data_IF_449391472637
#
_entry.id   IF_449391472637
#
_cell.length_a   1.000
_cell.length_b   1.000
_cell.length_c   1.000
_cell.angle_alpha   90.00
_cell.angle_beta   90.00
_cell.angle_gamma   90.00
#
_symmetry.space_group_name_H-M   'P 1'
#
loop_
_entity.id
_entity.type
_entity.pdbx_description
1 polymer ?
#
# COMPACT_ATOMS: atom_id res chain seq x y z
N UNK A 1 69.85 13.26 10.90
CA UNK A 1 69.25 13.56 9.90
C UNK A 1 68.60 12.12 9.26
N UNK A 2 67.07 12.39 9.71
CA UNK A 2 66.38 11.19 9.72
C UNK A 2 65.15 11.91 8.56
N UNK A 3 65.16 10.74 7.49
CA UNK A 3 64.15 11.16 5.85
C UNK A 3 62.72 10.59 6.75
N UNK A 4 61.31 11.53 6.68
CA UNK A 4 60.27 11.18 6.48
C UNK A 4 59.62 10.83 5.43
N UNK A 5 59.43 9.70 5.24
CA UNK A 5 58.81 8.89 3.84
C UNK A 5 56.79 9.48 3.84
N UNK A 6 56.85 10.54 2.95
CA UNK A 6 55.70 10.73 2.33
C UNK A 6 54.89 9.68 1.68
N UNK A 7 53.72 9.64 2.56
CA UNK A 7 53.06 8.23 2.22
C UNK A 7 51.93 8.92 1.51
N UNK A 8 51.55 8.70 0.37
CA UNK A 8 50.50 9.21 -0.93
C UNK A 8 49.34 8.36 -0.67
N UNK A 9 48.30 8.58 0.32
CA UNK A 9 47.15 8.14 0.00
C UNK A 9 46.24 7.76 -0.64
N UNK A 10 46.53 7.34 -1.78
CA UNK A 10 45.15 7.26 -2.81
C UNK A 10 44.01 7.20 -2.55
N UNK A 11 43.03 7.71 -2.82
CA UNK A 11 41.64 7.80 -2.00
C UNK A 11 41.27 7.11 -3.72
N UNK A 12 40.67 6.10 -3.70
CA UNK A 12 39.80 5.69 -5.25
C UNK A 12 38.36 6.07 -4.66
N UNK A 13 37.97 6.91 -5.49
CA UNK A 13 36.45 7.58 -5.57
C UNK A 13 35.66 6.40 -6.35
N UNK A 14 35.15 5.60 -6.01
CA UNK A 14 34.16 4.62 -6.23
C UNK A 14 32.53 5.31 -6.93
N UNK A 15 32.52 5.83 -8.09
CA UNK A 15 32.12 6.40 -8.48
C UNK A 15 30.74 5.44 -9.18
N UNK A 16 29.64 5.61 -7.78
CA UNK A 16 28.31 4.70 -7.80
C UNK A 16 27.71 5.01 -9.22
N UNK A 17 27.53 4.99 -10.72
CA UNK A 17 27.14 4.98 -11.71
C UNK A 17 25.69 4.69 -11.28
N UNK A 18 24.74 5.62 -10.34
CA UNK A 18 23.26 5.20 -10.23
C UNK A 18 22.43 5.58 -12.01
N UNK A 19 22.41 4.11 -12.73
CA UNK A 19 22.00 4.42 -13.54
C UNK A 19 20.66 4.85 -13.22
N UNK A 20 19.75 5.87 -14.27
CA UNK A 20 18.40 6.20 -13.87
C UNK A 20 17.88 5.46 -14.71
N UNK A 21 17.49 4.69 -14.03
CA UNK A 21 16.43 3.09 -14.55
C UNK A 21 14.96 3.96 -14.78
N UNK A 22 15.15 4.15 -16.22
CA UNK A 22 13.75 4.90 -16.66
C UNK A 22 12.51 3.92 -16.38
N UNK A 23 11.27 4.47 -15.28
CA UNK A 23 10.09 4.27 -15.72
C UNK A 23 9.71 4.24 -16.64
N UNK A 24 9.13 3.23 -17.59
CA UNK A 24 8.35 2.94 -18.89
C UNK A 24 7.13 3.77 -18.34
N UNK A 25 6.88 5.23 -18.15
CA UNK A 25 5.27 5.61 -18.17
C UNK A 25 6.01 6.90 -17.89
N UNK A 26 6.03 8.14 -18.50
CA UNK A 26 5.59 9.26 -18.07
C UNK A 26 4.71 9.47 -16.63
N UNK A 27 5.47 9.84 -15.28
CA UNK A 27 4.38 10.37 -14.40
C UNK A 27 3.04 11.47 -14.53
N UNK A 28 2.93 11.57 -15.79
CA UNK A 28 1.43 12.15 -15.58
C UNK A 28 0.66 11.68 -14.19
N UNK A 29 0.26 11.90 -13.12
CA UNK A 29 0.03 11.28 -11.72
C UNK A 29 -1.08 10.68 -12.00
N UNK A 30 -1.19 9.09 -11.26
CA UNK A 30 -1.87 7.67 -11.37
C UNK A 30 -3.45 8.14 -12.14
N UNK A 31 -3.90 9.29 -11.76
CA UNK A 31 -5.07 9.94 -11.81
C UNK A 31 -5.27 10.74 -13.37
N UNK A 32 -4.16 11.04 -14.02
CA UNK A 32 -3.97 12.13 -15.40
C UNK A 32 -3.93 10.76 -16.58
N UNK A 33 -3.39 9.90 -16.10
CA UNK A 33 -3.18 8.57 -17.31
C UNK A 33 -4.21 7.82 -17.52
N UNK A 34 -5.64 8.33 -18.08
CA UNK A 34 -6.80 6.96 -18.15
C UNK A 34 -7.62 6.59 -17.43
N UNK A 35 -7.23 7.46 -16.35
CA UNK A 35 -8.05 6.81 -14.86
C UNK A 35 -8.18 5.27 -14.88
N UNK A 36 -7.85 4.53 -14.13
CA UNK A 36 -8.34 3.43 -13.43
C UNK A 36 -9.82 3.09 -13.50
N UNK A 37 -10.21 2.52 -14.01
CA UNK A 37 -11.58 2.44 -13.92
C UNK A 37 -11.92 1.86 -12.55
N UNK A 38 -12.87 2.50 -11.53
CA UNK A 38 -13.23 2.04 -10.29
C UNK A 38 -13.78 1.32 -10.14
N UNK A 39 -14.36 0.44 -11.31
CA UNK A 39 -14.52 -0.98 -10.85
C UNK A 39 -13.93 -2.19 -11.24
N UNK A 40 -12.85 -1.19 -12.08
CA UNK A 40 -11.37 -2.31 -11.96
C UNK A 40 -10.44 -2.33 -10.85
N UNK A 41 -10.32 -1.67 -10.37
CA UNK A 41 -9.68 -0.92 -8.78
C UNK A 41 -10.40 -1.53 -7.59
N UNK A 42 -11.92 -1.70 -7.55
CA UNK A 42 -12.62 -2.42 -6.83
C UNK A 42 -12.94 -4.12 -6.90
N UNK A 43 -13.06 -4.43 -7.52
CA UNK A 43 -12.51 -5.35 -8.08
C UNK A 43 -10.72 -6.15 -7.73
N UNK A 44 -10.04 -5.45 -7.90
CA UNK A 44 -9.08 -5.93 -7.86
C UNK A 44 -8.75 -5.64 -6.04
N UNK A 45 -8.93 -4.68 -5.38
CA UNK A 45 -9.18 -4.40 -4.28
C UNK A 45 -10.03 -5.97 -2.94
N UNK A 46 -10.90 -5.91 -3.93
CA UNK A 46 -11.77 -7.47 -3.60
C UNK A 46 -11.31 -8.48 -3.76
N UNK A 47 -10.14 -8.63 -4.15
CA UNK A 47 -8.93 -9.99 -4.75
C UNK A 47 -8.35 -9.88 -3.35
N UNK A 48 -7.69 -9.03 -3.17
CA UNK A 48 -6.76 -7.95 -2.18
C UNK A 48 -7.35 -8.73 -1.01
N UNK A 49 -8.61 -8.60 -0.10
CA UNK A 49 -9.27 -8.55 0.76
C UNK A 49 -9.42 -9.85 1.35
N UNK A 50 -9.86 -10.89 0.03
CA UNK A 50 -10.39 -12.22 -0.31
C UNK A 50 -8.85 -12.87 0.18
N UNK A 51 -7.91 -12.63 -0.34
CA UNK A 51 -6.01 -13.15 0.08
C UNK A 51 -5.65 -12.89 1.43
N UNK A 52 -6.37 -11.77 1.89
CA UNK A 52 -5.43 -11.18 2.85
C UNK A 52 -6.02 -11.51 4.30
N UNK A 53 -7.58 -11.92 4.19
CA UNK A 53 -8.56 -12.43 5.20
C UNK A 53 -8.92 -13.84 5.19
N UNK A 54 -8.89 -14.59 3.74
CA UNK A 54 -9.84 -15.59 3.98
C UNK A 54 -8.55 -16.70 4.06
N UNK A 55 -6.95 -16.18 3.70
CA UNK A 55 -6.02 -16.98 3.99
C UNK A 55 -5.56 -18.13 3.27
N UNK A 56 -6.69 -17.95 1.83
CA UNK A 56 -6.36 -18.84 0.79
C UNK A 56 -6.30 -18.40 -0.61
N UNK A 57 -5.65 -18.96 -0.93
CA UNK A 57 -5.14 -18.87 -2.56
C UNK A 57 -3.25 -18.41 -2.97
N UNK A 58 -3.39 -17.66 -3.94
CA UNK A 58 -1.80 -17.29 -3.79
C UNK A 58 -2.00 -15.70 -4.05
N UNK A 59 -1.12 -14.84 -3.55
CA UNK A 59 -0.87 -13.86 -3.59
C UNK A 59 -0.42 -13.35 -4.93
N UNK A 60 -0.34 -13.79 -6.03
CA UNK A 60 -0.87 -13.89 -7.29
C UNK A 60 -2.03 -14.35 -8.65
N UNK A 61 -2.75 -13.53 -8.69
CA UNK A 61 -4.02 -13.66 -9.38
C UNK A 61 -4.22 -13.05 -10.64
N UNK A 62 -3.91 -13.63 -11.35
CA UNK A 62 -3.64 -13.35 -13.22
C UNK A 62 -2.39 -12.98 -13.14
N UNK A 63 -2.36 -11.48 -13.61
CA UNK A 63 -1.17 -10.80 -13.87
C UNK A 63 -1.40 -9.70 -12.27
N UNK A 64 -2.16 -9.54 -11.51
CA UNK A 64 -2.42 -8.91 -10.11
C UNK A 64 -1.13 -9.30 -9.28
N UNK A 65 -0.48 -8.83 -8.28
CA UNK A 65 0.48 -9.30 -7.07
C UNK A 65 -0.18 -8.40 -6.42
N UNK A 66 -0.17 -9.30 -5.16
CA UNK A 66 -1.13 -8.50 -3.96
C UNK A 66 -0.29 -8.45 -3.14
N UNK A 67 0.02 -6.66 -2.86
CA UNK A 67 1.23 -6.75 -2.18
C UNK A 67 1.18 -7.19 -0.46
N UNK A 68 2.02 -7.39 0.45
CA UNK A 68 1.73 -8.17 1.61
C UNK A 68 1.53 -6.59 2.32
N UNK A 69 0.76 -6.45 3.45
CA UNK A 69 0.98 -5.57 4.35
C UNK A 69 2.16 -5.16 5.20
N UNK A 70 2.89 -4.79 5.96
CA UNK A 70 3.58 -4.77 7.11
C UNK A 70 2.87 -5.47 8.32
N UNK A 71 3.91 -6.53 8.74
CA UNK A 71 2.63 -7.19 10.07
C UNK A 71 3.45 -6.09 11.84
N UNK A 72 4.87 -6.23 11.44
CA UNK A 72 5.82 -5.45 12.42
C UNK A 72 5.25 -3.54 12.49
N UNK A 73 3.93 -3.27 12.68
CA UNK A 73 3.78 -1.82 12.65
C UNK A 73 3.58 -1.86 14.06
N UNK A 74 4.67 -0.45 14.16
CA UNK A 74 5.22 0.11 15.95
C UNK A 74 4.26 1.32 15.57
N UNK A 75 3.24 1.77 16.83
CA UNK A 75 2.83 2.90 17.06
C UNK A 75 3.96 4.08 17.48
N UNK A 76 4.05 5.17 16.20
CA UNK A 76 5.04 6.38 16.28
C UNK A 76 4.28 7.38 17.28
N UNK A 77 3.26 7.69 17.07
CA UNK A 77 2.30 8.88 17.38
C UNK A 77 1.10 8.45 18.31
N UNK A 78 0.76 9.18 19.18
CA UNK A 78 -1.12 9.40 19.71
C UNK A 78 -1.77 9.91 18.87
N UNK A 79 -1.37 11.03 18.46
CA UNK A 79 -2.45 12.05 18.13
C UNK A 79 -1.05 12.59 16.64
N UNK A 80 -2.26 12.62 15.70
CA UNK A 80 -2.81 11.55 15.16
C UNK A 80 -2.36 9.93 15.55
N UNK A 81 -3.05 9.13 15.40
CA UNK A 81 -2.56 7.65 15.36
C UNK A 81 -1.52 7.12 14.55
N UNK A 82 -0.32 7.26 14.91
CA UNK A 82 0.26 6.83 13.06
C UNK A 82 1.14 5.68 13.88
N UNK A 83 1.07 4.61 13.06
CA UNK A 83 1.38 3.54 12.91
C UNK A 83 2.70 2.98 12.08
N UNK A 84 4.03 2.59 12.32
CA UNK A 84 5.00 2.64 11.01
C UNK A 84 5.82 1.33 11.12
N UNK A 85 5.83 0.61 9.68
CA UNK A 85 5.88 -0.48 9.49
C UNK A 85 6.91 -0.91 8.14
N UNK A 86 8.02 -1.84 7.94
CA UNK A 86 8.03 -2.08 6.58
C UNK A 86 8.35 -3.66 6.17
N UNK A 87 8.25 -4.20 5.10
CA UNK A 87 8.64 -5.30 4.74
C UNK A 87 9.33 -5.39 3.82
N UNK A 88 9.42 -6.99 2.84
CA UNK A 88 9.68 -7.40 1.72
C UNK A 88 9.50 -8.32 1.33
N UNK A 89 9.10 -8.46 -0.34
CA UNK A 89 8.61 -9.34 -1.20
C UNK A 89 9.45 -9.04 -2.81
N UNK A 90 9.39 -10.48 -3.51
CA UNK A 90 9.76 -10.84 -4.43
C UNK A 90 8.71 -10.64 -5.65
N UNK A 91 8.65 -9.91 -6.85
CA UNK A 91 7.84 -10.16 -7.66
C UNK A 91 8.47 -10.60 -9.38
N UNK A 92 7.93 -11.29 -9.89
CA UNK A 92 8.09 -11.13 -10.92
C UNK A 92 7.51 -9.66 -12.22
N UNK A 93 8.44 -9.77 -13.64
CA UNK A 93 8.48 -8.67 -13.95
C UNK A 93 6.86 -8.61 -15.01
N UNK A 94 6.19 -7.83 -15.06
CA UNK A 94 5.33 -7.77 -15.96
C UNK A 94 3.73 -7.98 -14.64
N UNK A 95 3.97 -7.14 -13.61
CA UNK A 95 2.93 -7.81 -12.60
C UNK A 95 2.30 -6.29 -12.22
N UNK A 96 1.24 -6.40 -12.14
CA UNK A 96 0.75 -4.92 -11.95
C UNK A 96 0.50 -5.51 -10.15
N UNK A 97 1.08 -4.48 -9.74
CA UNK A 97 0.98 -4.48 -7.59
C UNK A 97 -0.47 -3.88 -7.07
N UNK A 98 -0.76 -4.78 -6.80
CA UNK A 98 -2.08 -4.11 -5.85
C UNK A 98 -2.19 -3.78 -3.96
N UNK A 99 -2.40 -2.77 -4.17
CA UNK A 99 -0.98 -1.64 -2.84
C UNK A 99 -2.86 -1.47 -2.40
N UNK A 100 -3.51 -1.56 -1.27
CA UNK A 100 -4.43 -0.50 -0.25
C UNK A 100 -3.26 0.12 0.46
N UNK A 101 -4.10 1.25 0.61
CA UNK A 101 -3.37 2.57 1.02
C UNK A 101 -3.54 3.09 2.09
N UNK A 102 -5.25 2.95 2.36
CA UNK A 102 -6.11 3.25 3.97
C UNK A 102 -7.54 2.26 3.61
N UNK A 103 -7.92 1.70 4.33
CA UNK A 103 -9.30 0.94 4.03
C UNK A 103 -10.07 0.94 5.42
N UNK A 104 -11.19 1.22 5.54
CA UNK A 104 -12.07 0.16 6.08
C UNK A 104 -12.84 -1.36 5.86
N UNK A 105 -13.16 -2.32 6.77
CA UNK A 105 -13.51 -3.08 6.05
C UNK A 105 -14.88 -3.36 7.20
N UNK A 106 -15.73 -3.82 6.91
CA UNK A 106 -16.98 -3.86 7.26
C UNK A 106 -16.72 -5.37 8.37
N UNK A 107 -17.25 -6.00 9.38
CA UNK A 107 -17.57 -7.52 9.54
C UNK A 107 -18.87 -7.92 10.16
N UNK A 108 -18.60 -8.81 9.90
CA UNK A 108 -19.83 -9.37 11.03
C UNK A 108 -19.42 -10.32 12.30
N UNK A 109 -20.30 -10.88 13.04
CA UNK A 109 -19.78 -11.34 14.17
C UNK A 109 -20.21 -12.44 14.46
N UNK A 110 -19.59 -13.31 15.85
CA UNK A 110 -20.40 -14.48 15.71
C UNK A 110 -20.82 -14.16 16.71
N UNK A 111 -21.09 -13.10 17.62
CA UNK A 111 -22.63 -12.71 18.35
C UNK A 111 -22.89 -11.11 18.18
N UNK A 112 -23.96 -10.98 18.18
CA UNK A 112 -24.33 -9.53 17.57
C UNK A 112 -24.59 -8.63 15.85
N UNK A 113 -25.07 -8.08 15.63
CA UNK A 113 -25.32 -7.06 14.38
C UNK A 113 -24.25 -6.98 13.27
N UNK A 114 -24.26 -7.01 12.07
CA UNK A 114 -23.16 -6.43 11.59
C UNK A 114 -22.93 -5.18 11.36
N UNK A 115 -21.46 -5.03 10.91
CA UNK A 115 -21.07 -3.49 10.72
C UNK A 115 -22.10 -2.92 9.80
N UNK A 116 -22.72 -1.61 10.01
CA UNK A 116 -23.38 -0.63 8.98
C UNK A 116 -22.43 0.21 8.54
N UNK A 117 -22.16 0.13 7.03
CA UNK A 117 -21.84 1.51 6.59
C UNK A 117 -22.18 2.53 7.20
N UNK A 118 -23.37 2.73 7.20
CA UNK A 118 -23.83 3.99 7.94
C UNK A 118 -23.34 4.84 9.22
N UNK A 119 -22.91 3.48 10.48
CA UNK A 119 -22.07 3.53 11.52
C UNK A 119 -20.67 4.38 11.24
N UNK A 120 -20.23 3.33 10.29
CA UNK A 120 -18.86 4.20 9.94
C UNK A 120 -18.28 5.80 8.77
N UNK A 121 -18.73 6.31 8.80
CA UNK A 121 -18.71 7.69 7.86
C UNK A 121 -17.36 7.63 7.72
N UNK A 122 -16.34 7.47 6.73
CA UNK A 122 -15.78 7.46 6.54
C UNK A 122 -14.96 8.85 5.62
N UNK A 123 -14.49 10.02 5.27
CA UNK A 123 -14.27 11.06 4.64
C UNK A 123 -12.61 10.62 3.95
N UNK A 124 -12.37 9.35 3.35
CA UNK A 124 -11.06 8.94 2.94
C UNK A 124 -11.05 10.45 1.81
N UNK A 125 -11.72 10.71 1.02
CA UNK A 125 -11.13 12.23 0.54
C UNK A 125 -10.52 13.00 1.29
N UNK A 126 -10.85 13.49 2.36
CA UNK A 126 -10.48 14.43 2.88
C UNK A 126 -8.77 13.59 4.11
N UNK A 127 -8.36 12.52 3.42
CA UNK A 127 -7.35 11.58 3.82
C UNK A 127 -6.04 12.51 3.40
N UNK A 128 -5.21 12.28 4.30
CA UNK A 128 -3.40 13.16 3.72
C UNK A 128 -2.60 11.87 3.34
N UNK A 129 -2.01 12.09 1.95
CA UNK A 129 -1.46 10.75 1.19
C UNK A 129 -0.15 11.55 0.79
N UNK A 130 1.13 10.77 0.58
CA UNK A 130 2.14 10.59 0.03
C UNK A 130 2.32 9.49 -0.32
N UNK A 131 2.52 8.74 -1.83
CA UNK A 131 2.83 7.53 -2.28
C UNK A 131 4.20 7.97 -2.69
N UNK A 132 5.13 7.59 -2.94
CA UNK A 132 6.57 7.39 -3.88
C UNK A 132 6.91 5.87 -4.19
N UNK A 133 7.60 6.03 -5.38
CA UNK A 133 8.18 4.82 -5.90
C UNK A 133 10.11 5.21 -6.19
N UNK A 134 10.88 4.85 -5.64
CA UNK A 134 12.14 4.62 -5.88
C UNK A 134 12.49 6.57 -5.84
N UNK A 135 11.85 7.24 -4.57
CA UNK A 135 11.53 8.46 -4.44
C UNK A 135 11.00 9.42 -5.28
N UNK A 136 10.20 9.03 -5.88
CA UNK A 136 9.61 9.47 -7.15
C UNK A 136 8.09 9.40 -6.69
N UNK A 137 7.20 10.96 -6.50
CA UNK A 137 6.12 11.09 -6.48
C UNK A 137 5.17 10.36 -7.09
N UNK A 138 4.05 9.77 -6.83
CA UNK A 138 2.97 8.47 -7.82
C UNK A 138 1.86 9.39 -6.93
N UNK A 139 1.70 9.91 -5.97
CA UNK A 139 0.20 10.01 -5.36
C UNK A 139 0.61 10.97 -4.14
N UNK A 140 0.25 12.15 -4.50
CA UNK A 140 0.46 13.43 -3.23
C UNK A 140 -0.96 13.92 -2.93
N UNK A 141 -1.76 13.93 -1.82
CA UNK A 141 -2.72 14.53 -1.78
C UNK A 141 -3.33 16.11 -2.08
N UNK A 142 -1.87 17.01 -1.45
CA UNK A 142 -1.87 18.40 -1.95
C UNK A 142 -1.76 18.64 -3.22
N UNK A 143 -1.73 17.73 -4.25
CA UNK A 143 -1.90 18.35 -5.83
C UNK A 143 -2.83 17.07 -6.70
N UNK A 144 -2.98 16.44 -5.93
CA UNK A 144 -3.96 15.35 -6.90
C UNK A 144 -5.26 15.01 -5.73
N UNK A 145 -6.18 15.05 -6.75
CA UNK A 145 -7.26 14.53 -6.21
C UNK A 145 -7.42 13.60 -5.59
N UNK A 146 -7.95 12.83 -4.40
CA UNK A 146 -7.81 11.26 -4.90
C UNK A 146 -8.75 10.17 -5.34
N UNK A 147 -10.27 11.30 -5.94
CA UNK A 147 -11.27 10.64 -6.35
C UNK A 147 -10.80 9.19 -7.26
N UNK A 148 -9.29 9.01 -7.81
CA UNK A 148 -9.05 8.14 -8.71
C UNK A 148 -8.50 6.83 -7.89
N UNK A 149 -8.31 7.05 -7.14
CA UNK A 149 -8.11 5.92 -5.92
C UNK A 149 -8.66 5.38 -4.56
N UNK A 150 -9.88 6.38 -5.00
CA UNK A 150 -10.91 6.06 -4.20
C UNK A 150 -12.07 4.93 -4.48
N UNK A 151 -12.08 3.94 -3.56
CA UNK A 151 -12.66 2.75 -3.88
C UNK A 151 -14.36 3.04 -3.09
N UNK A 152 -15.19 3.05 -3.91
CA UNK A 152 -16.63 3.33 -3.40
C UNK A 152 -16.59 1.75 -2.51
N UNK A 153 -18.33 2.21 -0.99
CA UNK A 153 -18.60 0.81 -0.57
C UNK A 153 -18.77 -0.14 -1.34
N UNK A 154 -18.41 -1.39 -1.50
CA UNK A 154 -18.23 -2.44 -2.50
C UNK A 154 -18.87 -3.45 -0.75
N UNK A 155 -19.63 -4.34 -1.02
CA UNK A 155 -20.17 -5.63 -1.05
C UNK A 155 -19.39 -6.95 -1.56
N UNK A 156 -18.99 -7.58 -0.42
CA UNK A 156 -18.15 -8.87 -1.01
C UNK A 156 -19.31 -9.65 -1.65
N UNK A 157 -19.09 -10.61 -2.55
CA UNK A 157 -19.64 -11.23 -3.55
C UNK A 157 -20.54 -12.50 -2.34
N UNK A 158 -19.76 -12.98 -1.74
CA UNK A 158 -19.94 -13.65 -0.40
C UNK A 158 -19.05 -13.04 0.66
N UNK A 159 -19.32 -13.02 2.05
CA UNK A 159 -18.69 -13.03 3.53
C UNK A 159 -17.47 -13.60 3.12
N UNK A 160 -16.01 -13.12 3.32
CA UNK A 160 -14.51 -13.51 3.77
C UNK A 160 -14.80 -14.11 5.07
N UNK A 161 -14.78 -15.16 5.01
CA UNK A 161 -15.04 -16.02 6.24
C UNK A 161 -13.18 -16.22 6.60
N UNK A 162 -12.95 -15.56 8.00
CA UNK A 162 -11.25 -16.24 8.99
C UNK A 162 -11.68 -17.34 9.19
N UNK A 163 -10.43 -17.56 9.23
CA UNK A 163 -9.68 -19.34 9.27
C UNK A 163 -10.16 -19.22 10.68
N UNK A 164 -10.14 -18.08 11.64
CA UNK A 164 -10.50 -18.49 12.77
C UNK A 164 -11.18 -16.86 13.39
N UNK A 165 -12.15 -16.49 14.00
CA UNK A 165 -12.65 -15.32 14.66
C UNK A 165 -11.50 -14.60 15.73
N UNK A 166 -11.72 -13.60 15.26
CA UNK A 166 -10.61 -12.39 16.06
C UNK A 166 -11.06 -12.18 17.55
N UNK A 167 -10.18 -11.84 18.25
CA UNK A 167 -10.14 -11.24 19.79
C UNK A 167 -11.51 -11.09 19.98
N UNK A 168 -12.43 -10.07 19.16
CA UNK A 168 -13.27 -9.39 19.32
C UNK A 168 -14.47 -9.65 18.77
N UNK A 169 -14.46 -11.46 18.38
CA UNK A 169 -15.70 -12.05 17.91
C UNK A 169 -15.83 -11.96 16.29
N UNK A 170 -15.38 -10.44 15.91
CA UNK A 170 -15.58 -10.89 14.22
C UNK A 170 -15.19 -12.12 13.33
N UNK A 171 -16.12 -12.74 12.29
CA UNK A 171 -16.06 -14.18 11.80
C UNK A 171 -15.99 -14.01 10.16
N UNK A 172 -16.45 -12.86 9.89
CA UNK A 172 -16.13 -12.87 8.13
C UNK A 172 -16.16 -11.21 7.64
N UNK A 173 -15.40 -10.97 6.82
CA UNK A 173 -15.55 -10.07 6.09
C UNK A 173 -16.49 -9.49 4.85
N UNK A 174 -17.41 -8.21 5.03
CA UNK A 174 -19.01 -8.61 4.40
C UNK A 174 -18.80 -6.97 3.38
N UNK A 175 -18.01 -5.93 3.81
CA UNK A 175 -17.77 -4.49 2.92
C UNK A 175 -16.40 -4.17 2.94
N UNK A 176 -16.15 -3.79 1.98
CA UNK A 176 -14.77 -2.93 1.83
C UNK A 176 -15.12 -1.07 1.93
N UNK A 177 -14.60 0.24 1.82
CA UNK A 177 -14.22 1.00 1.19
C UNK A 177 -13.20 1.70 1.79
N UNK A 178 -12.40 2.93 0.89
CA UNK A 178 -11.25 3.14 1.10
C UNK A 178 -10.49 3.76 -0.03
N UNK A 179 -8.99 3.84 0.20
CA UNK A 179 -7.70 3.83 -0.82
C UNK A 179 -7.18 3.20 -0.87
N UNK A 180 -6.82 2.78 -2.16
CA UNK A 180 -6.37 1.90 -3.44
C UNK A 180 -5.77 2.27 -4.74
N UNK A 181 -4.47 1.74 -5.02
CA UNK A 181 -3.92 1.63 -5.82
C UNK A 181 -3.33 0.57 -6.95
N UNK A 182 -3.29 1.09 -8.01
CA UNK A 182 -2.90 -0.17 -8.90
C UNK A 182 -1.49 0.00 -9.34
N UNK A 183 -0.64 0.13 -8.97
CA UNK A 183 0.90 0.20 -9.51
C UNK A 183 1.47 -0.12 -10.96
N UNK A 184 2.04 0.40 -11.93
CA UNK A 184 1.88 -0.60 -13.17
C UNK A 184 3.08 -1.47 -12.94
N UNK A 185 3.80 -2.30 -13.53
CA UNK A 185 5.21 -3.20 -13.77
C UNK A 185 6.07 -2.52 -13.62
N UNK A 186 7.29 -3.05 -12.55
CA UNK A 186 8.69 -2.49 -12.54
C UNK A 186 9.20 -3.52 -13.06
N UNK A 187 10.37 -2.33 -13.35
CA UNK A 187 11.97 -2.85 -13.88
C UNK A 187 12.45 -4.08 -13.20
N UNK A 188 13.37 -4.97 -14.00
CA UNK A 188 14.18 -5.97 -13.15
C UNK A 188 14.97 -4.64 -11.87
N UNK A 189 14.48 -5.43 -10.64
CA UNK A 189 15.97 -4.71 -9.82
C UNK A 189 15.40 -4.39 -8.50
N UNK A 190 16.31 -3.96 -7.76
CA UNK A 190 15.41 -3.50 -6.12
C UNK A 190 14.95 -2.01 -6.49
N UNK A 191 13.65 -2.03 -5.89
CA UNK A 191 12.09 -0.72 -5.67
C UNK A 191 12.30 -1.15 -4.60
N UNK A 192 11.44 0.87 -3.72
CA UNK A 192 11.49 1.04 -2.76
C UNK A 192 10.02 2.12 -3.30
N UNK A 193 9.27 1.37 -2.41
CA UNK A 193 7.40 1.69 -2.22
C UNK A 193 7.40 2.67 -0.84
N UNK A 194 7.21 4.21 -0.89
CA UNK A 194 7.05 4.28 0.39
C UNK A 194 6.06 5.25 0.26
N UNK A 195 5.09 5.04 1.45
CA UNK A 195 3.51 5.47 1.80
C UNK A 195 3.58 5.89 3.14
N UNK A 196 3.00 7.20 3.11
CA UNK A 196 2.52 7.89 4.51
C UNK A 196 0.66 8.10 3.79
N UNK A 197 -0.27 7.87 4.93
CA UNK A 197 -1.41 8.11 4.78
C UNK A 197 -1.93 8.13 6.16
N UNK A 198 -2.94 9.14 6.37
CA UNK A 198 -3.11 9.84 7.62
C UNK A 198 -5.12 9.98 6.60
N UNK A 199 -5.99 9.04 7.68
CA UNK A 199 -7.29 9.08 7.28
C UNK A 199 -8.06 9.62 8.71
N UNK A 200 -9.00 10.73 8.44
CA UNK A 200 -10.03 11.15 9.47
C UNK A 200 -10.59 9.80 9.88
N UNK A 201 -11.31 8.98 11.44
CA UNK A 201 -11.75 8.36 11.21
C UNK A 201 -13.27 9.05 12.50
N UNK A 202 -14.22 9.50 12.05
CA UNK A 202 -15.07 10.80 12.45
C UNK A 202 -16.19 10.12 14.00
N UNK A 203 -16.10 8.95 13.24
CA UNK A 203 -16.73 8.05 14.69
C UNK A 203 -16.12 7.50 15.68
N UNK A 204 -14.79 7.78 15.66
CA UNK A 204 -14.05 7.21 16.86
C UNK A 204 -13.04 8.54 17.40
N UNK A 205 -13.61 10.14 16.77
CA UNK A 205 -12.38 11.34 16.72
C UNK A 205 -11.74 11.31 16.71
N UNK A 206 -11.21 10.22 15.64
CA UNK A 206 -9.10 10.08 15.82
C UNK A 206 -9.17 10.45 14.50
N UNK A 207 -7.60 10.45 13.81
CA UNK A 207 -7.00 10.39 12.75
C UNK A 207 -6.39 9.25 12.85
N UNK A 208 -6.36 7.91 12.07
CA UNK A 208 -5.22 7.00 12.25
C UNK A 208 -4.77 7.40 10.97
N UNK A 209 -3.38 6.90 10.76
CA UNK A 209 -2.28 6.71 10.18
C UNK A 209 -1.59 5.46 9.64
N UNK A 210 -0.64 5.38 8.71
CA UNK A 210 0.03 4.48 8.18
C UNK A 210 1.34 4.65 7.41
N UNK A 211 2.86 4.54 7.86
CA UNK A 211 3.66 4.87 7.19
C UNK A 211 4.38 3.26 6.88
N UNK A 212 4.64 3.31 5.42
CA UNK A 212 5.21 1.88 5.63
C UNK A 212 5.75 1.87 4.43
N UNK A 213 6.46 1.08 4.53
CA UNK A 213 7.93 1.16 3.41
C UNK A 213 8.10 -0.49 2.90
N UNK A 214 8.09 -0.50 1.62
CA UNK A 214 8.33 -1.97 0.77
C UNK A 214 9.56 -2.19 -0.02
N UNK A 215 10.15 -3.14 0.25
CA UNK A 215 11.60 -3.01 -0.35
C UNK A 215 10.95 -4.34 -1.31
N UNK A 216 10.76 -3.91 -2.37
CA UNK A 216 10.35 -4.78 -3.82
C UNK A 216 12.13 -5.07 -5.04
N UNK A 217 11.95 -6.63 -4.90
CA UNK A 217 12.94 -6.98 -5.30
C UNK A 217 12.25 -7.62 -6.88
N UNK A 218 12.00 -6.80 -7.87
CA UNK A 218 11.95 -7.56 -9.54
C UNK A 218 12.39 -8.58 -9.81
N UNK A 219 12.05 -9.34 -10.06
CA UNK A 219 12.87 -10.53 -10.89
C UNK A 219 12.63 -11.02 -12.64
N UNK A 220 13.62 -11.07 -13.39
CA UNK A 220 13.09 -11.46 -14.39
C UNK A 220 12.47 -13.11 -14.31
N UNK A 221 11.27 -13.44 -15.67
CA UNK A 221 10.78 -15.18 -15.79
C UNK A 221 11.77 -16.05 -16.00
#
# INVERSE_FOLDING_TARGET
>A
MKKIGMLTATLLAALLLVSPFAFAGNPKGVCQAGGVNRVVLADAMAKYWTWYYGGVGTQQVGRLFLVPLPTNGEQISDDPLIYQGSTSFTVRTGRTLVLPLSFFVGESYVEGPPDDPADYPTDYKASSLLLTVDGRVIADSRRTKLDCLYVDLTYFPQPIVYPEPSSYGSNAAIWMTGLGILLPPMSPGEHVIDMQVVSPLPFWGIYLGYYNTWYVTVVRP
#
